data_IF_582385942239
#
_entry.id   IF_582385942239
#
_cell.length_a   1.000
_cell.length_b   1.000
_cell.length_c   1.000
_cell.angle_alpha   90.00
_cell.angle_beta   90.00
_cell.angle_gamma   90.00
#
_symmetry.space_group_name_H-M   'P 1'
#
loop_
_entity.id
_entity.type
_entity.pdbx_description
1 polymer ?
#
# COMPACT_ATOMS: atom_id res chain seq x y z
N UNK A 1 -28.04 45.62 90.07
CA UNK A 1 -28.11 44.84 88.60
C UNK A 1 -27.13 44.76 87.85
N UNK A 2 -26.70 44.07 87.59
CA UNK A 2 -25.04 43.70 87.03
C UNK A 2 -24.76 43.87 85.58
N UNK A 3 -23.92 44.26 85.05
CA UNK A 3 -23.74 44.98 83.75
C UNK A 3 -23.09 43.20 83.60
N UNK A 4 -23.71 43.13 81.77
CA UNK A 4 -22.74 42.03 81.19
C UNK A 4 -22.23 42.67 79.78
N UNK A 5 -21.16 42.19 79.30
CA UNK A 5 -20.54 42.81 78.44
C UNK A 5 -20.78 42.04 77.26
N UNK A 6 -20.73 42.51 75.62
CA UNK A 6 -21.08 41.51 74.71
C UNK A 6 -19.71 41.70 74.06
N UNK A 7 -18.92 40.87 74.23
CA UNK A 7 -17.49 40.73 73.49
C UNK A 7 -18.15 40.01 71.81
N UNK A 8 -17.09 41.06 70.99
CA UNK A 8 -17.10 40.84 69.76
C UNK A 8 -15.73 39.50 69.90
N UNK A 9 -16.67 38.51 68.96
CA UNK A 9 -15.76 37.71 68.08
C UNK A 9 -15.60 37.94 66.43
N UNK A 10 -14.37 38.02 66.58
CA UNK A 10 -14.28 38.32 64.45
C UNK A 10 -13.87 37.11 64.31
N UNK A 11 -14.87 36.45 62.94
CA UNK A 11 -14.37 35.16 62.60
C UNK A 11 -13.24 35.99 62.13
N UNK A 12 -12.38 34.91 61.73
CA UNK A 12 -11.19 34.68 60.16
C UNK A 12 -11.24 34.51 58.82
N UNK A 13 -11.26 35.62 58.86
CA UNK A 13 -11.52 36.15 56.79
C UNK A 13 -10.87 34.63 56.18
N UNK A 14 -11.53 33.81 55.64
CA UNK A 14 -10.61 32.83 54.34
C UNK A 14 -10.69 33.24 53.31
N UNK A 15 -9.48 33.56 53.39
CA UNK A 15 -8.99 33.70 51.74
C UNK A 15 -8.75 32.66 50.84
N UNK A 16 -10.23 32.54 50.21
CA UNK A 16 -9.93 31.95 48.81
C UNK A 16 -9.71 32.53 47.79
N UNK A 17 -8.57 31.39 47.04
CA UNK A 17 -7.50 32.07 46.20
C UNK A 17 -8.68 32.16 44.49
N UNK A 18 -8.24 33.11 43.94
CA UNK A 18 -9.06 33.41 42.93
C UNK A 18 -9.46 32.01 41.96
N UNK A 19 -10.14 32.06 41.19
CA UNK A 19 -10.63 30.67 39.89
C UNK A 19 -9.43 31.26 39.19
N UNK A 20 -8.53 29.80 38.51
CA UNK A 20 -8.35 29.80 37.32
C UNK A 20 -9.03 30.47 36.34
N UNK A 21 -8.17 31.21 35.43
CA UNK A 21 -8.40 31.86 34.17
C UNK A 21 -9.18 30.48 32.88
N UNK A 22 -9.71 31.05 32.54
CA UNK A 22 -10.35 29.95 31.27
C UNK A 22 -9.58 29.67 30.46
N UNK A 23 -9.80 28.27 30.09
CA UNK A 23 -8.39 28.16 29.18
C UNK A 23 -8.74 28.77 27.90
N UNK A 24 -7.81 29.62 27.42
CA UNK A 24 -7.80 30.33 25.80
C UNK A 24 -7.91 28.92 24.92
N UNK A 25 -8.94 28.64 24.28
CA UNK A 25 -9.16 28.29 23.27
C UNK A 25 -8.50 28.57 22.13
N UNK A 26 -7.31 28.00 21.54
CA UNK A 26 -6.63 28.43 20.53
C UNK A 26 -7.07 28.16 19.34
N UNK A 27 -7.74 29.11 18.77
CA UNK A 27 -8.59 29.21 17.14
C UNK A 27 -7.75 28.65 16.31
N UNK A 28 -6.25 29.05 16.28
CA UNK A 28 -5.12 28.53 15.26
C UNK A 28 -5.39 26.80 15.51
N UNK A 29 -5.38 26.12 16.20
CA UNK A 29 -5.60 24.43 16.07
C UNK A 29 -6.65 24.19 16.00
N UNK A 30 -7.98 24.90 16.03
CA UNK A 30 -9.33 24.66 15.14
C UNK A 30 -8.83 25.17 13.53
N UNK A 31 -8.56 26.21 13.28
CA UNK A 31 -8.55 26.18 12.06
C UNK A 31 -6.75 25.00 11.73
N UNK A 32 -6.41 24.56 11.87
CA UNK A 32 -5.38 23.52 11.40
C UNK A 32 -6.29 22.18 11.32
N UNK A 33 -7.28 21.69 12.01
CA UNK A 33 -7.80 20.46 11.87
C UNK A 33 -8.95 20.64 10.93
N UNK A 34 -9.82 22.34 10.59
CA UNK A 34 -10.35 22.35 9.89
C UNK A 34 -9.98 22.38 8.40
N UNK A 35 -8.42 22.48 8.17
CA UNK A 35 -8.02 22.89 6.87
C UNK A 35 -7.51 21.25 6.64
N UNK A 36 -6.95 20.86 7.45
CA UNK A 36 -6.45 19.31 6.89
C UNK A 36 -8.15 18.27 6.87
N UNK A 37 -9.31 18.62 7.32
CA UNK A 37 -10.03 17.74 6.85
C UNK A 37 -11.05 17.95 5.43
N UNK A 38 -10.58 19.38 5.12
CA UNK A 38 -10.72 20.07 4.02
C UNK A 38 -10.04 19.26 2.70
N UNK A 39 -8.59 19.20 3.23
CA UNK A 39 -7.50 18.25 2.62
C UNK A 39 -7.90 16.92 1.94
N UNK A 40 -8.00 16.36 3.18
CA UNK A 40 -8.69 14.74 3.38
C UNK A 40 -10.05 14.31 2.33
N UNK A 41 -10.75 15.56 2.21
CA UNK A 41 -12.33 15.31 1.94
C UNK A 41 -11.73 15.77 0.23
N UNK A 42 -11.13 16.70 0.58
CA UNK A 42 -10.73 16.89 -1.25
C UNK A 42 -10.13 15.75 -2.19
N UNK A 43 -9.49 15.06 -1.51
CA UNK A 43 -8.58 14.13 -1.82
C UNK A 43 -9.10 12.71 -1.85
N UNK A 44 -10.63 12.56 -1.24
CA UNK A 44 -11.26 11.54 -0.96
C UNK A 44 -12.17 12.25 -2.37
N UNK A 45 -12.54 12.98 -2.53
CA UNK A 45 -13.67 13.76 -3.99
C UNK A 45 -12.79 13.82 -5.07
N UNK A 46 -11.40 13.42 -5.06
CA UNK A 46 -10.54 13.06 -6.50
C UNK A 46 -10.52 11.89 -6.44
N UNK A 47 -10.51 11.07 -5.75
CA UNK A 47 -10.24 9.44 -5.76
C UNK A 47 -11.57 9.19 -6.61
N UNK A 48 -12.90 9.13 -5.95
CA UNK A 48 -14.64 9.09 -6.22
C UNK A 48 -14.64 9.83 -7.96
N UNK A 49 -14.53 10.72 -7.95
CA UNK A 49 -14.26 11.54 -9.45
C UNK A 49 -13.29 10.86 -10.33
N UNK A 50 -12.38 10.19 -10.11
CA UNK A 50 -11.28 9.38 -11.03
C UNK A 50 -12.15 8.11 -11.04
N UNK A 51 -12.55 7.82 -10.16
CA UNK A 51 -13.69 5.87 -10.43
C UNK A 51 -14.65 6.64 -10.95
N UNK A 52 -16.04 7.72 -10.69
CA UNK A 52 -16.96 7.69 -11.65
C UNK A 52 -17.09 8.10 -12.98
N UNK A 53 -15.78 9.30 -13.20
CA UNK A 53 -15.99 9.65 -14.98
C UNK A 53 -15.81 8.77 -15.77
N UNK A 54 -15.12 7.01 -15.50
CA UNK A 54 -14.86 6.11 -16.17
C UNK A 54 -16.35 5.86 -16.40
N UNK A 55 -17.46 6.57 -16.50
CA UNK A 55 -18.98 6.26 -16.17
C UNK A 55 -19.71 7.26 -17.71
N UNK A 56 -19.78 7.31 -19.37
CA UNK A 56 -20.71 7.87 -19.96
C UNK A 56 -20.07 9.56 -19.88
N UNK A 57 -20.48 9.52 -21.14
CA UNK A 57 -20.33 10.79 -22.61
C UNK A 57 -20.54 11.78 -22.36
N UNK A 58 -19.21 12.13 -23.41
CA UNK A 58 -18.80 13.56 -24.33
C UNK A 58 -18.82 14.91 -23.96
N UNK A 59 -17.91 15.62 -23.72
CA UNK A 59 -17.26 16.28 -24.91
C UNK A 59 -15.96 17.13 -24.30
N UNK A 60 -14.87 16.91 -24.89
CA UNK A 60 -13.54 17.04 -25.07
C UNK A 60 -12.44 16.73 -24.89
N UNK A 61 -12.21 15.86 -25.57
CA UNK A 61 -10.85 14.85 -26.03
C UNK A 61 -9.51 15.88 -25.54
N UNK A 62 -9.10 15.29 -23.90
CA UNK A 62 -7.38 15.35 -23.88
C UNK A 62 -7.13 13.66 -24.63
N UNK A 63 -5.94 14.08 -25.54
CA UNK A 63 -5.56 12.99 -26.16
C UNK A 63 -4.96 11.17 -25.32
N UNK A 64 -6.38 10.88 -25.29
CA UNK A 64 -5.66 9.51 -24.50
C UNK A 64 -4.29 8.94 -24.93
N UNK A 65 -3.50 9.37 -24.26
CA UNK A 65 -2.28 8.96 -24.41
C UNK A 65 -2.30 7.33 -24.25
N UNK A 66 -2.23 6.91 -26.21
CA UNK A 66 -1.98 5.31 -25.85
C UNK A 66 -0.85 5.01 -25.72
N UNK A 67 -1.16 3.90 -24.88
CA UNK A 67 -0.15 3.37 -24.17
C UNK A 67 1.06 3.21 -25.38
N UNK A 68 2.01 3.72 -24.90
CA UNK A 68 3.20 3.94 -25.88
C UNK A 68 4.00 3.05 -25.11
N UNK A 69 4.12 1.81 -26.42
CA UNK A 69 4.52 0.68 -26.47
C UNK A 69 6.22 1.01 -25.73
N UNK A 70 6.44 0.68 -24.60
CA UNK A 70 7.54 0.81 -24.44
C UNK A 70 8.55 -0.66 -24.48
N UNK A 71 8.29 -0.49 -25.40
CA UNK A 71 9.76 -1.87 -25.62
C UNK A 71 10.92 -1.34 -26.03
N UNK A 72 12.15 -1.30 -26.36
CA UNK A 72 13.20 -1.11 -26.13
C UNK A 72 14.24 -2.23 -25.68
N UNK A 73 15.32 -1.75 -25.55
CA UNK A 73 16.43 -2.28 -25.21
C UNK A 73 16.83 -2.91 -23.92
N UNK A 74 16.76 -4.11 -23.04
CA UNK A 74 16.89 -4.31 -21.55
C UNK A 74 18.39 -4.59 -21.39
N UNK A 75 18.42 -4.40 -20.48
CA UNK A 75 20.03 -4.53 -20.32
C UNK A 75 20.39 -5.99 -20.42
N UNK A 76 21.38 -6.00 -20.77
CA UNK A 76 21.92 -7.83 -21.20
C UNK A 76 22.32 -8.72 -20.27
N UNK A 77 22.32 -7.90 -18.81
CA UNK A 77 22.66 -8.81 -17.31
C UNK A 77 21.09 -9.08 -17.37
N UNK A 78 19.59 -8.77 -17.53
CA UNK A 78 18.56 -9.02 -17.59
C UNK A 78 17.90 -10.36 -18.23
N UNK A 79 18.74 -10.43 -19.49
CA UNK A 79 18.23 -11.24 -20.42
C UNK A 79 19.04 -13.10 -20.24
N UNK A 80 17.57 -13.26 -19.96
CA UNK A 80 17.17 -15.13 -19.77
C UNK A 80 16.40 -15.44 -19.28
N UNK A 81 16.28 -16.53 -18.16
CA UNK A 81 15.01 -17.40 -17.24
C UNK A 81 15.69 -17.15 -15.74
N UNK A 82 14.86 -16.84 -15.06
CA UNK A 82 15.04 -16.08 -13.41
C UNK A 82 13.87 -16.69 -12.65
N UNK A 83 14.09 -17.25 -11.37
CA UNK A 83 13.75 -17.84 -10.41
C UNK A 83 14.15 -16.84 -9.16
N UNK A 84 12.17 -16.36 -8.75
CA UNK A 84 12.92 -15.22 -7.42
C UNK A 84 12.59 -16.35 -6.48
N UNK A 85 13.75 -15.95 -5.98
CA UNK A 85 14.40 -16.95 -4.37
C UNK A 85 13.67 -15.57 -3.39
N UNK A 86 13.60 -14.71 -3.44
CA UNK A 86 12.73 -13.88 -2.44
C UNK A 86 11.95 -12.88 -2.69
N UNK A 87 10.91 -12.49 -1.87
CA UNK A 87 10.26 -11.51 -2.11
C UNK A 87 9.62 -11.15 -0.17
N UNK A 88 9.56 -10.48 0.00
CA UNK A 88 8.40 -9.38 0.79
C UNK A 88 7.98 -8.09 0.72
N UNK A 89 6.37 -8.20 0.72
CA UNK A 89 6.08 -7.00 1.03
C UNK A 89 5.06 -7.15 1.88
N UNK A 90 4.84 -5.79 2.56
CA UNK A 90 3.70 -5.31 3.41
C UNK A 90 2.46 -5.37 2.85
N UNK A 91 1.66 -5.85 2.85
CA UNK A 91 -0.02 -5.75 2.02
C UNK A 91 -1.42 -5.48 3.02
N UNK A 92 -2.05 -5.06 2.81
CA UNK A 92 -3.37 -3.90 3.41
C UNK A 92 -4.27 -5.33 2.71
N UNK A 93 -4.50 -5.85 4.06
CA UNK A 93 -5.67 -7.28 4.13
C UNK A 93 -6.83 -6.49 4.54
N UNK A 94 -7.09 -5.18 4.67
CA UNK A 94 -8.20 -5.02 5.25
C UNK A 94 -9.55 -5.13 4.94
N UNK A 95 -9.43 -5.59 3.77
CA UNK A 95 -11.22 -5.75 3.00
C UNK A 95 -11.11 -7.40 3.02
N UNK A 96 -10.52 -8.09 3.64
CA UNK A 96 -10.52 -9.61 3.26
C UNK A 96 -10.86 -9.71 4.46
N UNK A 97 -11.83 -10.69 4.96
CA UNK A 97 -12.73 -11.28 5.77
C UNK A 97 -12.46 -13.01 5.89
N UNK A 98 -12.24 -13.04 7.08
CA UNK A 98 -11.62 -15.31 7.47
C UNK A 98 -13.69 -15.20 7.79
N UNK A 99 -14.55 -14.77 7.11
CA UNK A 99 -15.90 -14.82 7.66
C UNK A 99 -16.43 -15.11 8.95
N UNK A 100 -15.92 -14.26 9.89
CA UNK A 100 -15.97 -14.00 10.98
C UNK A 100 -16.71 -11.83 11.06
N UNK A 101 -16.43 -11.44 10.00
CA UNK A 101 -16.74 -10.14 9.25
C UNK A 101 -15.23 -8.97 10.44
N UNK A 102 -14.13 -10.14 10.53
CA UNK A 102 -13.21 -9.13 11.05
C UNK A 102 -11.99 -9.05 9.85
N UNK A 103 -11.30 -7.86 9.47
CA UNK A 103 -10.48 -7.82 8.68
C UNK A 103 -9.55 -7.87 9.16
N UNK A 104 -8.66 -8.78 7.79
CA UNK A 104 -6.87 -9.18 9.02
C UNK A 104 -6.04 -8.16 8.94
N UNK A 105 -6.65 -6.98 8.48
CA UNK A 105 -5.62 -5.50 8.41
C UNK A 105 -4.28 -5.52 7.63
N UNK A 106 -2.89 -5.39 8.17
CA UNK A 106 -1.83 -4.90 7.41
C UNK A 106 -1.28 -6.27 7.54
N UNK A 107 -0.25 -7.05 6.58
CA UNK A 107 0.33 -8.42 6.87
C UNK A 107 1.41 -8.29 6.16
N UNK A 108 3.10 -8.39 6.62
CA UNK A 108 4.14 -8.70 6.21
C UNK A 108 3.98 -10.04 5.88
N UNK A 109 4.22 -10.08 4.09
CA UNK A 109 4.43 -11.52 3.51
C UNK A 109 6.05 -11.49 3.19
N UNK A 110 6.73 -13.02 2.80
CA UNK A 110 7.42 -13.35 2.77
C UNK A 110 7.14 -14.51 1.79
N UNK A 111 7.92 -14.63 0.65
CA UNK A 111 8.39 -16.11 -0.07
C UNK A 111 8.98 -15.99 -1.16
N UNK A 112 8.64 -17.32 -2.27
CA UNK A 112 9.19 -17.33 -3.82
C UNK A 112 8.62 -17.48 -4.30
N UNK A 113 9.09 -18.08 -5.51
CA UNK A 113 8.82 -19.02 -6.45
C UNK A 113 7.67 -18.54 -7.86
N UNK A 114 8.15 -17.06 -8.66
CA UNK A 114 8.01 -16.70 -9.64
C UNK A 114 9.13 -16.62 -10.52
N UNK A 115 8.60 -17.12 -11.73
CA UNK A 115 9.67 -17.28 -13.23
C UNK A 115 9.46 -16.43 -14.04
N UNK A 116 10.76 -15.70 -14.35
CA UNK A 116 10.70 -14.64 -15.56
C UNK A 116 11.45 -15.30 -16.69
N UNK A 117 11.02 -15.30 -17.83
CA UNK A 117 11.60 -15.22 -19.09
C UNK A 117 12.01 -14.01 -19.65
N UNK A 118 13.13 -13.83 -19.70
CA UNK A 118 13.14 -12.02 -20.52
C UNK A 118 14.03 -12.04 -21.76
N UNK A 119 13.15 -12.01 -23.00
CA UNK A 119 14.35 -11.82 -24.45
C UNK A 119 14.72 -10.61 -24.87
N UNK A 120 15.83 -10.48 -25.68
CA UNK A 120 16.45 -9.36 -25.72
C UNK A 120 16.23 -8.16 -26.37
N UNK A 121 14.07 -8.17 -26.63
CA UNK A 121 13.26 -7.32 -27.33
C UNK A 121 12.79 -7.06 -26.03
N UNK A 122 13.34 -6.90 -25.24
CA UNK A 122 12.41 -6.63 -24.17
C UNK A 122 10.89 -7.62 -24.04
N UNK A 123 10.41 -8.53 -24.56
CA UNK A 123 9.56 -9.33 -24.50
C UNK A 123 9.52 -10.23 -22.91
N UNK A 124 8.90 -10.10 -22.18
CA UNK A 124 8.62 -11.21 -21.02
C UNK A 124 7.14 -12.03 -20.14
N UNK A 125 8.19 -12.80 -19.80
CA UNK A 125 6.50 -13.36 -19.39
C UNK A 125 6.75 -14.16 -17.75
N UNK A 126 5.86 -13.94 -17.17
CA UNK A 126 6.33 -14.01 -15.58
C UNK A 126 5.14 -14.92 -15.76
N UNK A 127 5.51 -16.23 -14.73
CA UNK A 127 4.97 -17.43 -14.32
C UNK A 127 4.52 -17.52 -12.67
N UNK A 128 3.61 -17.71 -12.22
CA UNK A 128 3.14 -17.92 -11.16
C UNK A 128 2.59 -19.14 -10.45
N UNK A 129 2.90 -20.00 -11.54
CA UNK A 129 2.32 -21.36 -10.99
C UNK A 129 2.80 -22.09 -10.09
N UNK A 130 3.94 -21.36 -9.62
CA UNK A 130 4.98 -22.29 -8.22
C UNK A 130 4.91 -20.91 -7.01
N UNK A 131 4.48 -20.03 -7.19
CA UNK A 131 3.99 -18.79 -6.55
C UNK A 131 3.94 -18.57 -5.27
N UNK A 132 3.69 -18.84 -3.80
CA UNK A 132 3.38 -18.62 -2.90
C UNK A 132 4.21 -17.46 -1.65
N UNK A 133 3.37 -17.24 -1.01
CA UNK A 133 3.60 -15.78 -0.34
C UNK A 133 3.17 -16.11 1.08
N UNK A 134 3.70 -16.00 2.39
CA UNK A 134 3.10 -16.47 3.77
C UNK A 134 3.48 -15.25 4.41
N UNK A 135 2.81 -15.39 5.66
CA UNK A 135 2.70 -13.86 6.68
C UNK A 135 1.71 -14.43 8.09
N UNK A 136 1.91 -13.58 8.76
CA UNK A 136 1.10 -13.50 9.82
C UNK A 136 0.18 -11.94 10.13
N UNK A 137 -0.82 -12.19 10.43
CA UNK A 137 -1.58 -10.83 10.86
C UNK A 137 -1.63 -10.57 12.66
N UNK A 138 -1.11 -9.48 12.82
CA UNK A 138 -1.26 -8.72 14.22
C UNK A 138 -1.78 -9.61 15.69
N UNK A 139 -2.68 -10.56 15.46
CA UNK A 139 -3.38 -11.43 16.08
C UNK A 139 -2.85 -12.66 15.60
N UNK A 140 -1.78 -13.17 15.19
CA UNK A 140 -1.42 -14.38 15.17
C UNK A 140 -1.81 -15.27 13.98
N UNK A 141 -2.74 -15.16 13.36
CA UNK A 141 -3.45 -16.11 12.38
C UNK A 141 -2.53 -15.82 11.19
N UNK A 142 -2.20 -16.79 10.72
CA UNK A 142 -1.33 -17.25 9.13
C UNK A 142 -2.19 -17.26 8.33
N UNK A 143 -1.44 -16.11 7.41
CA UNK A 143 -2.14 -15.99 5.63
C UNK A 143 -1.01 -16.48 5.05
N UNK A 144 -1.80 -16.99 3.78
CA UNK A 144 -1.23 -17.55 3.11
C UNK A 144 -1.60 -16.95 1.66
N UNK A 145 -0.74 -16.65 0.53
CA UNK A 145 -1.32 -16.07 -0.68
C UNK A 145 -0.44 -16.73 -1.83
N UNK A 146 -1.50 -17.63 -2.91
CA UNK A 146 -0.78 -18.11 -4.08
C UNK A 146 -1.56 -17.69 -5.11
N UNK A 147 -0.74 -17.50 -5.58
CA UNK A 147 -0.75 -16.90 -7.08
C UNK A 147 -0.89 -18.08 -8.70
N UNK A 148 -1.80 -18.25 -9.17
CA UNK A 148 -1.42 -19.15 -10.36
C UNK A 148 -2.03 -18.29 -11.65
N UNK A 149 -1.05 -18.75 -12.73
CA UNK A 149 -1.41 -18.19 -13.90
C UNK A 149 0.08 -17.08 -14.40
N UNK A 150 -0.02 -16.46 -15.29
CA UNK A 150 1.05 -15.99 -16.07
C UNK A 150 0.58 -14.08 -16.27
N UNK A 151 2.02 -13.13 -16.25
CA UNK A 151 1.58 -12.18 -16.78
C UNK A 151 2.75 -12.12 -18.33
N UNK A 152 2.21 -11.15 -19.29
CA UNK A 152 2.89 -11.15 -20.81
C UNK A 152 3.01 -9.57 -20.04
N UNK A 153 4.27 -8.70 -20.76
CA UNK A 153 5.18 -8.15 -20.76
C UNK A 153 5.64 -7.31 -21.52
N UNK A 154 5.99 -5.92 -21.99
CA UNK A 154 6.91 -5.56 -22.85
C UNK A 154 7.68 -4.70 -22.11
N UNK A 155 8.99 -5.15 -21.57
CA UNK A 155 10.19 -4.33 -20.82
C UNK A 155 10.97 -3.30 -21.75
N UNK A 156 11.65 -2.19 -20.92
CA UNK A 156 12.62 -1.38 -21.36
C UNK A 156 12.92 -1.25 -20.30
N UNK A 157 14.69 -1.13 -20.02
CA UNK A 157 15.46 -0.58 -19.45
C UNK A 157 15.56 1.40 -19.28
N UNK A 158 15.69 1.82 -18.57
CA UNK A 158 16.23 3.56 -18.53
C UNK A 158 16.25 3.70 -17.62
N UNK A 159 17.39 4.90 -17.12
CA UNK A 159 17.74 5.45 -15.45
C UNK A 159 17.91 4.90 -14.79
N UNK A 160 18.28 3.10 -14.86
CA UNK A 160 18.66 2.20 -13.67
C UNK A 160 16.80 2.02 -13.15
N UNK A 161 16.01 1.96 -14.47
CA UNK A 161 14.55 1.76 -14.04
C UNK A 161 14.38 0.25 -14.69
N UNK A 162 13.33 -0.69 -14.38
CA UNK A 162 12.62 -1.37 -15.23
C UNK A 162 11.82 -0.96 -15.64
N UNK A 163 11.22 -0.65 -16.93
CA UNK A 163 9.96 -0.03 -17.05
C UNK A 163 9.05 -1.12 -17.82
N UNK A 164 7.48 -0.89 -17.23
CA UNK A 164 7.02 -2.47 -17.45
C UNK A 164 5.57 -1.99 -18.15
N UNK A 165 5.26 -2.29 -19.53
CA UNK A 165 3.63 -2.79 -19.88
C UNK A 165 3.03 -3.90 -20.31
N UNK A 166 2.68 -4.32 -19.55
CA UNK A 166 1.67 -5.58 -19.44
C UNK A 166 0.62 -5.70 -20.67
N UNK A 167 1.03 -6.92 -21.15
CA UNK A 167 0.50 -7.03 -22.71
C UNK A 167 -0.91 -8.20 -22.23
N UNK A 168 -1.09 -9.05 -21.37
CA UNK A 168 -1.24 -9.98 -20.97
C UNK A 168 -1.62 -10.20 -19.45
N UNK A 169 -2.80 -10.85 -18.80
CA UNK A 169 -2.77 -11.18 -17.48
C UNK A 169 -3.35 -12.65 -17.56
N UNK A 170 -3.32 -14.03 -17.19
CA UNK A 170 -4.31 -15.00 -16.57
C UNK A 170 -3.95 -14.67 -14.89
N UNK A 171 -3.10 -14.13 -14.20
CA UNK A 171 -3.24 -14.42 -12.52
C UNK A 171 -3.87 -14.24 -11.56
N UNK A 172 -4.37 -15.45 -11.06
CA UNK A 172 -5.58 -15.58 -10.14
C UNK A 172 -4.58 -15.76 -8.20
N UNK A 173 -5.40 -14.70 -8.01
CA UNK A 173 -4.80 -15.11 -6.07
C UNK A 173 -5.77 -15.52 -5.48
N UNK A 174 -5.71 -16.62 -4.69
CA UNK A 174 -6.17 -16.88 -3.56
C UNK A 174 -5.35 -16.89 -2.02
N UNK A 175 -6.11 -16.00 -1.69
CA UNK A 175 -6.07 -16.05 0.18
C UNK A 175 -6.32 -16.95 0.75
N UNK A 176 -5.70 -17.64 1.53
CA UNK A 176 -6.22 -18.31 2.97
C UNK A 176 -5.95 -17.95 4.22
N UNK A 177 -6.42 -18.21 5.24
CA UNK A 177 -6.45 -17.79 6.21
C UNK A 177 -6.82 -19.23 7.57
N UNK A 178 -5.97 -19.62 8.15
CA UNK A 178 -5.55 -20.89 9.39
C UNK A 178 -5.91 -21.85 7.76
N UNK A 179 -5.55 -21.85 7.02
CA UNK A 179 -5.60 -23.18 6.33
C UNK A 179 -6.57 -22.60 5.18
N UNK A 180 -8.05 -21.91 5.63
CA UNK A 180 -9.27 -21.50 4.69
C UNK A 180 -9.22 -20.62 3.92
N UNK A 181 -9.63 -21.27 2.60
CA UNK A 181 -9.83 -19.72 1.50
C UNK A 181 -10.89 -18.58 2.35
N UNK A 182 -10.30 -17.19 2.50
CA UNK A 182 -10.72 -16.11 2.62
C UNK A 182 -11.28 -15.54 1.31
N UNK A 183 -10.46 -15.35 -0.09
CA UNK A 183 -10.81 -15.41 -0.94
C UNK A 183 -10.27 -15.50 -2.18
N UNK A 184 -10.91 -15.54 -3.38
CA UNK A 184 -10.14 -16.03 -4.51
C UNK A 184 -10.54 -14.28 -5.72
N UNK A 185 -9.19 -14.16 -6.41
CA UNK A 185 -9.73 -12.84 -7.28
C UNK A 185 -8.53 -12.84 -8.16
N UNK A 186 -8.91 -12.19 -9.45
CA UNK A 186 -8.15 -11.37 -10.18
C UNK A 186 -7.00 -10.17 -10.07
N UNK A 187 -5.88 -11.05 -10.38
CA UNK A 187 -4.93 -10.15 -10.19
C UNK A 187 -5.09 -8.95 -11.44
N UNK A 188 -4.75 -8.11 -11.42
CA UNK A 188 -4.44 -6.55 -12.71
C UNK A 188 -2.92 -6.27 -12.44
N UNK A 189 -1.77 -6.70 -13.35
CA UNK A 189 -0.71 -6.40 -13.73
C UNK A 189 -0.70 -4.84 -12.80
N UNK A 190 0.49 -4.58 -12.18
CA UNK A 190 1.39 -2.92 -12.12
C UNK A 190 1.98 -2.50 -13.23
N UNK A 191 1.59 -1.28 -13.87
CA UNK A 191 2.92 -0.79 -14.33
C UNK A 191 3.99 -0.24 -14.14
N UNK A 192 4.03 0.23 -12.73
CA UNK A 192 4.68 0.87 -12.10
C UNK A 192 6.51 1.02 -12.52
N UNK A 193 7.17 2.12 -13.04
CA UNK A 193 8.50 1.62 -12.71
C UNK A 193 9.20 0.99 -11.47
N UNK A 194 10.32 0.21 -11.58
CA UNK A 194 10.81 -0.47 -9.88
C UNK A 194 13.00 -0.12 -11.05
N UNK A 195 13.42 0.92 -9.78
CA UNK A 195 14.35 0.52 -9.15
C UNK A 195 15.04 -0.85 -9.60
N UNK A 196 16.19 -1.30 -10.11
CA UNK A 196 16.50 -2.31 -9.85
C UNK A 196 18.48 -2.55 -10.00
N UNK A 197 18.74 -3.39 -9.03
CA UNK A 197 20.01 -3.40 -10.08
C UNK A 197 20.04 -5.28 -9.97
N UNK A 198 21.49 -5.21 -11.11
CA UNK A 198 21.51 -6.18 -12.19
C UNK A 198 22.99 -7.04 -11.81
N UNK A 199 23.29 -8.23 -11.43
CA UNK A 199 24.50 -8.70 -11.86
C UNK A 199 24.35 -10.15 -12.64
N UNK A 200 25.09 -10.40 -13.02
CA UNK A 200 25.37 -12.09 -14.30
C UNK A 200 24.52 -13.01 -13.95
N UNK A 201 24.56 -13.32 -12.31
CA UNK A 201 22.90 -14.47 -11.97
C UNK A 201 22.61 -14.18 -10.77
N UNK A 202 22.32 -12.72 -10.83
CA UNK A 202 20.98 -12.15 -9.77
C UNK A 202 20.68 -10.75 -10.08
N UNK A 203 19.40 -10.66 -10.09
CA UNK A 203 18.75 -9.28 -10.08
C UNK A 203 17.98 -8.70 -8.81
N UNK A 204 17.80 -7.45 -8.21
CA UNK A 204 16.82 -6.87 -7.15
C UNK A 204 15.89 -6.06 -7.74
N UNK A 205 14.97 -5.91 -7.14
CA UNK A 205 14.01 -4.76 -7.23
C UNK A 205 13.51 -4.59 -6.13
N UNK A 206 13.38 -2.88 -5.94
CA UNK A 206 12.31 -2.73 -5.05
C UNK A 206 11.89 -1.48 -5.44
N UNK A 207 10.20 -1.57 -4.87
CA UNK A 207 9.15 -0.97 -5.37
C UNK A 207 9.46 0.63 -4.53
N UNK A 208 8.60 1.64 -5.68
CA UNK A 208 8.97 3.23 -5.22
C UNK A 208 7.63 3.42 -4.68
N UNK A 209 6.37 2.71 -4.55
CA UNK A 209 5.51 3.18 -4.07
C UNK A 209 5.15 1.80 -3.03
N UNK A 210 5.81 1.03 -3.21
CA UNK A 210 6.04 0.42 -1.42
C UNK A 210 7.31 -0.11 -0.96
N UNK A 211 7.75 1.03 -0.11
CA UNK A 211 9.59 0.57 0.26
C UNK A 211 9.25 -0.29 0.74
N UNK A 212 8.70 -0.99 1.27
CA UNK A 212 8.57 -2.52 1.88
C UNK A 212 8.87 -3.92 0.88
N UNK A 213 8.18 -3.41 -0.34
CA UNK A 213 7.91 -4.12 -1.33
C UNK A 213 9.66 -4.33 -2.19
N UNK A 214 10.26 -5.96 -1.82
CA UNK A 214 11.20 -6.10 -2.39
C UNK A 214 11.42 -7.64 -2.95
N UNK A 215 12.11 -7.35 -4.24
CA UNK A 215 12.00 -9.13 -4.72
C UNK A 215 13.79 -9.32 -5.38
N UNK A 216 14.48 -10.72 -5.16
CA UNK A 216 15.43 -11.33 -5.77
C UNK A 216 14.88 -12.32 -6.41
N UNK A 217 15.97 -12.36 -7.39
CA UNK A 217 15.88 -13.22 -8.75
C UNK A 217 17.26 -13.51 -8.77
N UNK A 218 17.28 -15.00 -9.07
CA UNK A 218 18.12 -16.14 -9.32
C UNK A 218 18.49 -16.42 -10.59
N UNK A 219 19.69 -16.54 -11.91
CA UNK A 219 19.42 -17.30 -12.92
C UNK A 219 19.08 -19.17 -12.95
N UNK A 220 18.10 -18.97 -13.86
CA UNK A 220 18.13 -20.70 -13.51
C UNK A 220 19.05 -21.59 -15.08
#
# INVERSE_FOLDING_TARGET
>A
MTQWSSGHQQQPQYYAPPPPPPPRRNTVAVALIASLSLLVVLVVAIIVVIAVRRGDGSTATPAASAPTTRSGPVDTCLIGNWRQSQYGATMDLSSVSDGKNKPLGTVRVTGSGRLWRITADGRATEDFTSTRYSGRTDDGRGVDLTFTGTNEWTLKTQDGQLLFVSTGSTVELTITVDGKQAEKTRVEPHNNPQPYTCLPNSWKTQSLTDTTASAQYDRV
#
